data_IF_295778151527
#
_entry.id   IF_295778151527
#
_cell.length_a   1.000
_cell.length_b   1.000
_cell.length_c   1.000
_cell.angle_alpha   90.00
_cell.angle_beta   90.00
_cell.angle_gamma   90.00
#
_symmetry.space_group_name_H-M   'P 1'
#
loop_
_entity.id
_entity.type
_entity.pdbx_description
1 polymer ?
#
# COMPACT_ATOMS: atom_id res chain seq x y z
N UNK A 1 45.11 46.62 -5.90
CA UNK A 1 43.36 45.72 -6.04
C UNK A 1 43.15 45.21 -7.68
N UNK A 2 43.08 45.26 -9.03
CA UNK A 2 43.43 44.83 -10.03
C UNK A 2 43.12 43.52 -9.68
N UNK A 3 44.53 42.34 -9.22
CA UNK A 3 44.48 40.97 -8.84
C UNK A 3 43.17 40.10 -8.51
N UNK A 4 42.97 41.01 -7.27
CA UNK A 4 41.48 40.52 -6.53
C UNK A 4 40.08 40.34 -7.42
N UNK A 5 39.91 41.18 -7.83
CA UNK A 5 38.89 41.96 -9.02
C UNK A 5 38.80 40.26 -9.84
N UNK A 6 39.95 40.31 -10.27
CA UNK A 6 40.04 39.22 -11.69
C UNK A 6 39.44 37.61 -10.88
N UNK A 7 39.67 37.22 -9.54
CA UNK A 7 39.39 36.10 -8.99
C UNK A 7 38.20 36.03 -8.01
N UNK A 8 37.57 37.58 -8.16
CA UNK A 8 36.46 36.98 -7.82
C UNK A 8 35.82 37.15 -9.10
N UNK A 9 35.73 37.10 -10.05
CA UNK A 9 35.13 37.32 -11.50
C UNK A 9 34.96 35.94 -11.96
N UNK A 10 36.43 35.18 -11.76
CA UNK A 10 36.46 33.91 -11.96
C UNK A 10 35.92 32.89 -11.24
N UNK A 11 35.20 33.24 -10.11
CA UNK A 11 34.67 32.44 -8.76
C UNK A 11 32.93 32.33 -9.20
N UNK A 12 32.84 33.69 -9.43
CA UNK A 12 31.32 34.29 -10.08
C UNK A 12 30.95 33.16 -10.97
N UNK A 13 31.89 32.60 -12.20
CA UNK A 13 31.78 32.11 -13.24
C UNK A 13 32.00 30.77 -13.14
N UNK A 14 31.79 30.65 -12.72
CA UNK A 14 32.56 28.83 -12.18
C UNK A 14 30.73 28.29 -11.85
N UNK A 15 30.26 29.06 -10.66
CA UNK A 15 28.98 29.27 -10.05
C UNK A 15 28.27 29.10 -11.44
N UNK A 16 27.99 29.67 -12.33
CA UNK A 16 26.87 29.56 -13.39
C UNK A 16 27.07 28.38 -14.56
N UNK A 17 28.48 27.90 -14.45
CA UNK A 17 28.77 26.32 -15.30
C UNK A 17 27.96 25.32 -14.95
N UNK A 18 27.73 25.07 -13.02
CA UNK A 18 27.46 23.86 -12.85
C UNK A 18 26.35 23.42 -13.01
N UNK A 19 25.13 24.25 -13.84
CA UNK A 19 23.86 23.63 -13.90
C UNK A 19 23.40 23.12 -15.02
N UNK A 20 24.71 22.53 -15.76
CA UNK A 20 24.32 21.68 -16.94
C UNK A 20 24.12 20.26 -16.92
N UNK A 21 23.87 19.17 -15.90
CA UNK A 21 24.08 17.77 -15.81
C UNK A 21 22.53 17.54 -15.58
N UNK A 22 21.42 18.42 -15.11
CA UNK A 22 20.27 17.49 -14.34
C UNK A 22 19.06 18.42 -14.98
N UNK A 23 19.01 18.98 -16.32
CA UNK A 23 18.62 19.51 -17.17
C UNK A 23 18.34 19.04 -19.06
N UNK A 24 19.01 17.49 -18.67
CA UNK A 24 19.23 17.61 -20.07
C UNK A 24 17.96 16.56 -20.88
N UNK A 25 17.36 17.82 -21.76
CA UNK A 25 16.81 17.51 -22.47
C UNK A 25 15.72 16.21 -22.59
N UNK A 26 15.30 15.91 -21.23
CA UNK A 26 14.37 14.74 -20.95
C UNK A 26 12.68 15.43 -21.90
N UNK A 27 12.01 14.83 -22.19
CA UNK A 27 10.36 15.41 -22.05
C UNK A 27 9.84 15.42 -20.98
N UNK A 28 9.04 16.26 -20.64
CA UNK A 28 8.41 16.76 -19.43
C UNK A 28 6.99 15.27 -19.34
N UNK A 29 7.46 14.32 -18.64
CA UNK A 29 6.12 13.42 -18.22
C UNK A 29 5.39 13.52 -17.75
N UNK A 30 4.05 13.94 -17.77
CA UNK A 30 2.78 14.17 -16.86
C UNK A 30 2.78 13.43 -15.80
N UNK A 31 2.64 13.18 -14.55
CA UNK A 31 2.30 12.97 -13.40
C UNK A 31 1.09 11.83 -13.64
N UNK A 32 0.94 11.01 -12.91
CA UNK A 32 -0.25 10.15 -13.22
C UNK A 32 -1.81 10.74 -12.75
N UNK A 33 -2.72 10.80 -12.84
CA UNK A 33 -3.54 11.41 -12.16
C UNK A 33 -4.35 10.05 -11.65
N UNK A 34 -4.51 9.13 -12.15
CA UNK A 34 -4.66 8.09 -11.87
C UNK A 34 -5.29 7.69 -10.23
N UNK A 35 -6.63 7.55 -9.94
CA UNK A 35 -6.71 7.16 -8.24
C UNK A 35 -7.23 6.02 -7.87
N UNK A 36 -7.13 4.65 -8.76
CA UNK A 36 -8.10 3.17 -8.39
C UNK A 36 -7.64 2.26 -8.01
N UNK A 37 -8.10 1.74 -7.35
CA UNK A 37 -7.95 0.17 -6.51
C UNK A 37 -8.21 -0.61 -7.78
N UNK A 38 -6.86 -1.77 -8.24
CA UNK A 38 -6.77 -2.07 -8.84
C UNK A 38 -6.59 -3.85 -8.77
N UNK A 39 -6.34 -4.32 -7.32
CA UNK A 39 -6.31 -5.22 -6.90
C UNK A 39 -6.82 -5.24 -5.44
N UNK A 40 -7.00 -6.66 -4.98
CA UNK A 40 -7.24 -7.00 -3.79
C UNK A 40 -6.86 -8.33 -3.35
N UNK A 41 -5.94 -8.38 -1.99
CA UNK A 41 -5.44 -9.31 -1.54
C UNK A 41 -5.87 -9.56 0.08
N UNK A 42 -5.50 -10.70 0.54
CA UNK A 42 -5.94 -11.00 1.75
C UNK A 42 -5.33 -12.01 2.90
N UNK A 43 -4.66 -12.13 4.26
CA UNK A 43 -4.29 -13.00 4.88
C UNK A 43 -4.55 -13.19 5.98
N UNK A 44 -4.72 -14.17 7.31
CA UNK A 44 -4.61 -14.11 8.23
C UNK A 44 -3.47 -14.14 8.73
N UNK A 45 -2.85 -13.41 10.21
CA UNK A 45 -1.72 -13.70 10.97
C UNK A 45 -1.81 -14.35 12.16
N UNK A 46 -1.43 -15.34 12.63
CA UNK A 46 -1.30 -15.93 13.93
C UNK A 46 -0.18 -15.98 14.64
N UNK A 47 0.17 -15.78 16.08
CA UNK A 47 1.00 -16.49 16.42
C UNK A 47 1.45 -18.22 16.55
N UNK A 48 2.59 -18.41 16.39
CA UNK A 48 2.70 -19.91 16.12
C UNK A 48 2.91 -20.38 17.84
N UNK A 49 2.83 -21.80 18.04
CA UNK A 49 3.44 -22.21 19.42
C UNK A 49 4.89 -22.54 19.61
N UNK A 50 5.91 -22.35 18.62
CA UNK A 50 7.12 -21.99 18.34
C UNK A 50 7.55 -20.67 18.76
N UNK A 51 8.49 -20.87 18.88
CA UNK A 51 9.53 -18.94 19.40
C UNK A 51 10.48 -19.38 18.87
N UNK A 52 11.15 -18.11 18.43
CA UNK A 52 12.49 -17.64 18.00
C UNK A 52 13.62 -17.53 19.41
N UNK A 53 15.07 -17.90 18.87
CA UNK A 53 15.69 -18.31 19.50
C UNK A 53 15.71 -17.54 20.86
N UNK A 54 15.42 -16.20 20.53
CA UNK A 54 15.42 -14.98 21.78
C UNK A 54 14.44 -15.06 22.26
N UNK A 55 13.25 -16.06 22.20
CA UNK A 55 11.89 -16.08 23.13
C UNK A 55 10.72 -15.38 22.49
N UNK A 56 11.00 -14.82 21.07
CA UNK A 56 9.60 -13.70 20.55
C UNK A 56 9.05 -15.20 19.59
N UNK A 57 7.64 -14.93 19.84
CA UNK A 57 6.52 -15.50 19.21
C UNK A 57 6.62 -15.01 17.39
N UNK A 58 6.55 -16.39 16.62
CA UNK A 58 6.52 -16.57 15.27
C UNK A 58 5.46 -16.05 15.00
N UNK A 59 5.19 -15.24 13.74
CA UNK A 59 3.99 -14.34 13.41
C UNK A 59 4.01 -15.76 12.51
N UNK A 60 2.60 -16.77 11.72
CA UNK A 60 2.46 -17.51 10.77
C UNK A 60 1.29 -16.58 10.17
N UNK A 61 1.96 -16.57 8.58
CA UNK A 61 0.50 -16.22 7.34
C UNK A 61 0.21 -16.79 6.61
N UNK A 62 -1.42 -16.98 6.62
CA UNK A 62 -1.98 -17.80 5.97
C UNK A 62 -2.67 -16.59 4.39
N UNK A 63 -2.19 -17.50 3.71
CA UNK A 63 -2.63 -16.29 2.44
C UNK A 63 -4.18 -17.06 2.57
N UNK A 64 -5.30 -15.87 2.61
CA UNK A 64 -6.53 -16.27 1.61
C UNK A 64 -6.92 -15.40 0.72
N UNK A 65 -7.42 -17.07 -0.59
CA UNK A 65 -7.66 -16.89 -1.47
C UNK A 65 -9.05 -15.66 -1.99
N UNK A 66 -8.61 -14.35 -2.89
CA UNK A 66 -9.90 -13.60 -3.03
C UNK A 66 -10.25 -13.41 -4.20
N UNK A 67 -11.32 -14.06 -4.81
CA UNK A 67 -12.13 -13.93 -5.55
C UNK A 67 -13.43 -13.26 -6.34
N UNK A 68 -13.84 -13.26 -7.40
CA UNK A 68 -15.25 -12.57 -7.74
C UNK A 68 -15.07 -11.02 -7.76
N UNK A 69 -13.99 -10.61 -8.01
CA UNK A 69 -13.22 -9.20 -7.81
C UNK A 69 -13.92 -7.98 -8.58
N UNK A 70 -14.71 -7.18 -8.21
CA UNK A 70 -15.42 -6.09 -8.89
C UNK A 70 -14.52 -4.56 -8.49
N UNK A 71 -14.34 -3.71 -9.28
CA UNK A 71 -13.29 -2.47 -9.31
C UNK A 71 -14.39 -1.40 -9.98
N UNK A 72 -15.81 -1.00 -9.73
CA UNK A 72 -16.76 -0.07 -10.03
C UNK A 72 -17.15 0.78 -9.26
N UNK A 73 -17.98 2.14 -9.80
CA UNK A 73 -18.28 2.62 -8.83
C UNK A 73 -17.76 3.12 -7.90
N UNK A 74 -16.33 3.13 -7.60
CA UNK A 74 -15.72 3.74 -6.51
C UNK A 74 -16.01 2.63 -5.46
N UNK A 75 -16.62 1.30 -5.35
CA UNK A 75 -16.54 0.15 -4.89
C UNK A 75 -15.24 -0.77 -5.36
N UNK A 76 -14.34 -1.60 -4.49
CA UNK A 76 -13.76 -2.75 -4.72
C UNK A 76 -14.41 -3.68 -3.70
N UNK A 77 -15.06 -4.50 -4.57
CA UNK A 77 -15.58 -6.02 -3.96
C UNK A 77 -14.91 -7.55 -4.30
N UNK A 78 -14.97 -8.54 -3.39
CA UNK A 78 -14.45 -9.23 -3.45
C UNK A 78 -15.27 -10.48 -2.49
N UNK A 79 -15.08 -11.97 -3.06
CA UNK A 79 -15.29 -13.06 -1.95
C UNK A 79 -13.88 -13.35 -1.58
N UNK A 80 -13.66 -13.48 -0.28
CA UNK A 80 -12.48 -13.93 0.37
C UNK A 80 -12.76 -15.51 1.52
N UNK A 81 -11.57 -16.60 0.50
CA UNK A 81 -11.68 -17.74 1.17
C UNK A 81 -10.85 -18.10 2.15
N UNK A 82 -11.35 -18.62 3.08
CA UNK A 82 -10.71 -19.26 4.08
C UNK A 82 -10.25 -20.87 3.71
N UNK A 83 -8.87 -21.08 3.60
CA UNK A 83 -8.33 -22.50 3.44
C UNK A 83 -8.71 -23.68 4.20
N UNK A 84 -8.09 -24.81 4.00
CA UNK A 84 -8.65 -25.93 4.61
C UNK A 84 -7.57 -25.56 6.00
N UNK A 85 -7.67 -26.27 6.81
CA UNK A 85 -7.18 -26.73 8.17
C UNK A 85 -5.86 -27.00 8.34
N UNK A 86 -4.99 -27.56 7.22
CA UNK A 86 -3.85 -28.02 6.68
C UNK A 86 -3.21 -27.11 6.09
N UNK A 87 -3.49 -25.96 5.91
CA UNK A 87 -2.76 -24.60 5.91
C UNK A 87 -2.37 -24.14 7.41
N UNK A 88 -2.67 -24.28 8.42
CA UNK A 88 -2.71 -23.70 9.73
C UNK A 88 -1.50 -24.50 10.22
N UNK A 89 -0.26 -24.27 11.07
CA UNK A 89 0.35 -25.00 12.20
C UNK A 89 -0.01 -25.35 13.35
N UNK A 90 -1.22 -24.52 14.18
CA UNK A 90 -1.36 -24.71 15.44
C UNK A 90 -3.34 -25.00 14.91
N UNK A 91 -3.31 -26.21 16.17
CA UNK A 91 -4.87 -26.88 15.41
C UNK A 91 -5.69 -25.79 16.46
N UNK A 92 -7.01 -25.55 15.62
CA UNK A 92 -8.08 -24.50 15.45
C UNK A 92 -7.90 -23.23 15.29
N UNK A 93 -7.38 -23.16 14.96
CA UNK A 93 -6.25 -21.15 14.13
C UNK A 93 -7.73 -21.15 12.88
N UNK A 94 -7.78 -22.01 12.15
CA UNK A 94 -8.68 -21.74 11.67
C UNK A 94 -10.14 -20.83 11.78
N UNK A 95 -10.60 -21.57 12.54
CA UNK A 95 -12.20 -21.41 13.49
C UNK A 95 -11.97 -19.49 13.75
N UNK A 96 -10.65 -19.33 14.43
CA UNK A 96 -10.61 -17.75 14.83
C UNK A 96 -11.06 -17.30 13.40
N UNK A 97 -10.23 -17.70 12.21
CA UNK A 97 -10.92 -16.53 10.95
C UNK A 97 -11.80 -15.53 10.90
N UNK A 98 -11.79 -14.48 10.98
CA UNK A 98 -13.41 -13.91 11.05
C UNK A 98 -12.80 -12.33 10.04
N UNK A 99 -13.98 -11.76 9.78
CA UNK A 99 -14.14 -10.67 8.61
C UNK A 99 -13.65 -9.46 9.68
N UNK A 100 -14.25 -9.55 11.10
CA UNK A 100 -13.20 -8.65 11.89
C UNK A 100 -12.03 -8.57 12.11
N UNK A 101 -11.13 -9.61 11.75
CA UNK A 101 -9.58 -10.06 12.13
C UNK A 101 -9.27 -10.66 10.77
N UNK A 102 -8.67 -9.76 10.05
CA UNK A 102 -8.45 -10.41 8.72
C UNK A 102 -7.06 -9.04 8.43
N UNK A 103 -6.30 -9.16 7.49
CA UNK A 103 -5.71 -8.23 6.77
C UNK A 103 -5.96 -8.13 5.16
N UNK A 104 -6.38 -7.09 5.08
CA UNK A 104 -6.24 -6.89 3.63
C UNK A 104 -5.54 -5.93 2.85
N UNK A 105 -4.81 -6.20 1.71
CA UNK A 105 -4.04 -5.36 1.14
C UNK A 105 -4.49 -5.07 -0.47
N UNK A 106 -4.22 -4.04 -1.13
CA UNK A 106 -4.65 -3.28 -2.15
C UNK A 106 -3.44 -3.08 -3.20
N UNK A 107 -3.79 -3.38 -4.71
CA UNK A 107 -2.64 -2.49 -5.67
C UNK A 107 -3.88 -1.25 -5.69
N UNK A 108 -2.91 -0.35 -5.94
CA UNK A 108 -3.67 1.32 -6.63
C UNK A 108 -2.73 1.39 -7.89
N UNK A 109 -3.21 2.56 -8.38
CA UNK A 109 -2.39 3.60 -9.35
C UNK A 109 -1.47 3.66 -9.23
N UNK A 110 -0.09 3.26 -10.38
CA UNK A 110 1.17 3.79 -10.58
C UNK A 110 1.70 5.56 -9.74
N UNK A 111 2.06 5.46 -8.44
CA UNK A 111 2.90 6.66 -7.67
C UNK A 111 1.67 6.88 -6.69
N UNK A 112 0.47 6.38 -6.68
CA UNK A 112 -1.15 7.17 -6.09
C UNK A 112 -0.23 6.39 -4.58
N UNK A 113 -0.77 7.42 -3.51
CA UNK A 113 -1.17 6.82 -2.32
C UNK A 113 -2.14 6.36 -1.42
N UNK A 114 -2.36 5.57 -0.62
CA UNK A 114 -3.80 5.10 -0.15
C UNK A 114 -3.92 5.56 1.57
N UNK A 115 -4.66 6.23 2.10
CA UNK A 115 -5.00 6.06 3.48
C UNK A 115 -6.44 6.07 3.74
N UNK A 116 -7.02 5.22 5.33
CA UNK A 116 -7.88 5.09 5.32
C UNK A 116 -9.12 6.47 6.17
N UNK A 117 -10.36 6.22 6.03
CA UNK A 117 -10.82 7.24 6.24
C UNK A 117 -12.29 6.77 7.44
N UNK A 118 -12.81 7.51 8.12
CA UNK A 118 -13.91 7.25 8.86
C UNK A 118 -13.72 5.83 9.87
N UNK A 119 -12.04 6.00 10.39
CA UNK A 119 -11.75 5.13 11.18
C UNK A 119 -11.05 3.34 10.85
N UNK A 120 -11.55 3.12 9.31
CA UNK A 120 -11.07 2.00 8.61
C UNK A 120 -10.33 1.62 9.49
N UNK A 121 -9.90 0.38 8.99
CA UNK A 121 -8.01 -0.59 9.67
C UNK A 121 -7.28 -0.08 8.31
N UNK A 122 -5.82 0.12 8.76
CA UNK A 122 -5.05 0.32 8.07
C UNK A 122 -4.80 -1.02 7.05
N UNK A 123 -4.78 -0.70 5.62
CA UNK A 123 -4.37 -1.72 4.68
C UNK A 123 -2.67 -2.61 5.05
N UNK A 124 -2.18 -3.65 5.20
CA UNK A 124 -1.36 -4.52 5.67
C UNK A 124 -1.10 -4.66 6.81
N UNK A 125 -2.19 -4.14 8.48
CA UNK A 125 -2.72 -5.00 9.48
C UNK A 125 -3.71 -5.58 9.41
N UNK A 126 -3.95 -6.45 10.50
CA UNK A 126 -5.30 -6.83 10.99
C UNK A 126 -5.99 -5.96 11.32
N UNK A 127 -7.19 -5.96 11.33
CA UNK A 127 -8.30 -5.29 10.96
C UNK A 127 -9.77 -5.80 10.85
N UNK A 128 -10.54 -5.14 11.31
CA UNK A 128 -12.19 -5.21 10.51
C UNK A 128 -12.64 -4.75 9.34
N UNK A 129 -12.75 -5.93 8.76
CA UNK A 129 -13.48 -5.77 6.99
C UNK A 129 -14.76 -6.36 7.40
N UNK A 130 -15.51 -6.41 8.34
CA UNK A 130 -17.43 -7.41 8.38
C UNK A 130 -18.08 -6.30 7.88
N UNK A 131 -17.58 -4.71 7.64
CA UNK A 131 -18.04 -4.19 7.46
C UNK A 131 -17.44 -3.21 6.07
N UNK A 132 -18.58 -1.96 5.00
CA UNK A 132 -17.88 -1.66 4.25
C UNK A 132 -16.84 -0.32 4.74
N UNK A 133 -15.34 -0.62 4.30
CA UNK A 133 -14.74 0.26 4.79
C UNK A 133 -14.20 1.25 3.68
N UNK A 134 -13.84 2.58 4.29
CA UNK A 134 -13.30 3.75 3.05
C UNK A 134 -12.32 4.10 3.10
N UNK A 135 -11.61 3.79 1.96
CA UNK A 135 -10.00 4.55 1.87
C UNK A 135 -10.04 5.59 1.09
N UNK A 136 -9.43 6.99 1.09
CA UNK A 136 -8.61 8.12 0.13
C UNK A 136 -7.67 7.61 -0.42
N UNK A 137 -7.78 7.27 -2.06
CA UNK A 137 -6.89 7.24 -3.13
C UNK A 137 -6.45 8.46 -3.67
N UNK A 138 -5.09 8.97 -3.66
CA UNK A 138 -4.80 10.41 -3.84
C UNK A 138 -3.62 10.02 -5.11
N UNK A 139 -3.88 10.37 -6.65
CA UNK A 139 -2.48 10.23 -7.11
C UNK A 139 -1.64 10.28 -7.39
N UNK A 140 -0.39 10.18 -8.52
CA UNK A 140 0.78 10.96 -8.19
C UNK A 140 0.77 12.28 -8.53
N UNK A 141 0.29 12.91 -9.25
CA UNK A 141 -0.50 14.19 -9.48
C UNK A 141 -0.58 15.40 -8.48
N UNK A 142 -0.94 14.58 -7.07
CA UNK A 142 -0.99 15.22 -5.84
C UNK A 142 -2.56 16.08 -5.80
N UNK A 143 -3.25 16.05 -6.87
CA UNK A 143 -4.25 16.90 -7.38
C UNK A 143 -5.62 16.02 -7.39
N UNK A 144 -5.37 15.08 -7.90
CA UNK A 144 -6.85 13.96 -7.80
C UNK A 144 -7.08 13.40 -6.80
N UNK A 145 -7.60 12.61 -6.59
CA UNK A 145 -7.89 11.79 -5.40
C UNK A 145 -9.79 11.73 -5.84
N UNK A 146 -9.89 10.13 -5.07
CA UNK A 146 -10.84 9.05 -5.58
C UNK A 146 -11.15 8.36 -4.12
N UNK A 147 -12.75 8.59 -3.92
CA UNK A 147 -12.58 7.48 -1.97
C UNK A 147 -13.24 6.21 -2.74
N UNK A 148 -12.47 4.91 -2.42
CA UNK A 148 -12.83 3.97 -2.73
C UNK A 148 -13.48 3.19 -1.19
N UNK A 149 -14.66 2.41 -1.28
CA UNK A 149 -14.58 1.64 -0.36
C UNK A 149 -14.62 -0.13 -0.81
N UNK A 150 -14.11 -0.66 0.34
CA UNK A 150 -13.63 -2.13 0.20
C UNK A 150 -15.16 -2.71 0.88
N UNK A 151 -15.48 -3.84 0.26
CA UNK A 151 -16.57 -4.57 0.90
C UNK A 151 -16.21 -6.04 0.23
N UNK A 152 -15.99 -7.09 1.02
CA UNK A 152 -15.82 -8.53 1.61
C UNK A 152 -16.63 -9.25 1.63
N UNK A 153 -17.03 -10.48 1.26
CA UNK A 153 -17.97 -11.23 1.46
C UNK A 153 -17.12 -12.48 2.25
N UNK A 154 -16.68 -12.88 3.22
CA UNK A 154 -16.02 -14.02 3.72
C UNK A 154 -16.37 -15.59 3.57
N UNK A 155 -15.92 -16.57 3.10
CA UNK A 155 -16.06 -17.52 2.95
C UNK A 155 -15.44 -18.40 3.98
N UNK A 156 -16.09 -19.88 4.48
CA UNK A 156 -14.92 -20.90 5.18
C UNK A 156 -15.62 -21.91 4.46
#
# INVERSE_FOLDING_TARGET
MHNKINILAGLLALIFGLSSCLKGNLPDLPAYSDADITELYSQYRYLDTEQYPDGSNIVRIVTLSVSDKSFSNGTASATVTVPDASSFTVPGERDKVSATNIVMMCNISTGASIEPLEGAPKLGMPGDFSKLQKYKVTAADGKTSKVWSISINLVK
#
